data_IF_025637864670
#
_entry.id   IF_025637864670
#
_cell.length_a   1.000
_cell.length_b   1.000
_cell.length_c   1.000
_cell.angle_alpha   90.00
_cell.angle_beta   90.00
_cell.angle_gamma   90.00
#
_symmetry.space_group_name_H-M   'P 1'
#
loop_
_entity.id
_entity.type
_entity.pdbx_description
1 polymer ?
#
# COMPACT_ATOMS: atom_id res chain seq x y z
N UNK A 1 20.02 -3.33 -14.40
CA UNK A 1 19.03 -4.01 -14.62
C UNK A 1 18.97 -4.48 -12.54
N UNK A 2 17.93 -3.86 -12.16
CA UNK A 2 17.58 -4.60 -10.70
C UNK A 2 17.28 -5.56 -10.79
N UNK A 3 17.42 -6.56 -10.09
CA UNK A 3 16.46 -7.75 -9.78
C UNK A 3 14.98 -7.65 -9.38
N UNK A 4 13.82 -8.39 -9.63
CA UNK A 4 12.86 -8.83 -10.06
C UNK A 4 12.41 -8.13 -8.46
N UNK A 5 13.26 -9.32 -7.19
CA UNK A 5 13.06 -9.61 -6.47
C UNK A 5 13.24 -7.93 -4.74
N UNK A 6 14.29 -7.22 -5.97
CA UNK A 6 14.54 -5.35 -5.38
C UNK A 6 13.65 -4.82 -5.53
N UNK A 7 12.94 -5.14 -7.17
CA UNK A 7 11.78 -4.14 -7.30
C UNK A 7 10.25 -4.26 -6.69
N UNK A 8 10.03 -5.47 -6.03
CA UNK A 8 8.88 -6.16 -5.13
C UNK A 8 9.48 -5.06 -4.07
N UNK A 9 10.86 -5.37 -3.32
CA UNK A 9 11.35 -5.50 -2.30
C UNK A 9 11.19 -3.32 -1.96
N UNK A 10 11.62 -2.66 -2.89
CA UNK A 10 11.41 -1.48 -2.55
C UNK A 10 9.98 -0.69 -3.00
N UNK A 11 8.93 -1.50 -4.25
CA UNK A 11 7.66 -0.67 -3.70
C UNK A 11 6.98 -1.37 -2.55
N UNK A 12 6.97 -2.37 -1.84
CA UNK A 12 6.93 -2.74 -0.61
C UNK A 12 7.05 -1.91 0.37
N UNK A 13 8.37 -1.62 0.59
CA UNK A 13 9.14 0.02 1.67
C UNK A 13 8.48 1.36 1.38
N UNK A 14 7.84 1.25 0.16
CA UNK A 14 7.21 2.85 -0.14
C UNK A 14 5.70 2.56 0.46
N UNK A 15 4.74 1.26 0.25
CA UNK A 15 3.51 1.51 0.61
C UNK A 15 3.85 1.55 1.84
N UNK A 16 4.71 0.75 2.42
CA UNK A 16 4.73 0.47 4.31
C UNK A 16 5.12 1.82 4.93
N UNK A 17 6.37 2.50 4.19
CA UNK A 17 6.56 3.73 4.69
C UNK A 17 5.20 4.82 4.61
N UNK A 18 4.42 4.79 3.47
CA UNK A 18 3.58 5.47 3.38
C UNK A 18 2.04 5.55 4.64
N UNK A 19 2.26 4.56 4.43
CA UNK A 19 1.11 3.81 6.10
C UNK A 19 2.23 3.93 7.30
N UNK A 20 2.77 4.13 7.40
CA UNK A 20 3.49 4.37 8.60
C UNK A 20 3.45 5.80 8.65
N UNK A 21 3.81 6.59 8.13
CA UNK A 21 3.94 8.00 7.64
C UNK A 21 2.68 8.62 7.92
N UNK A 22 2.03 8.40 7.04
CA UNK A 22 0.05 8.71 7.76
C UNK A 22 0.00 8.17 8.79
N UNK A 23 0.26 6.76 9.85
CA UNK A 23 0.04 6.64 10.51
C UNK A 23 0.48 7.58 12.33
N UNK A 24 1.33 8.34 11.44
CA UNK A 24 2.96 9.10 12.40
C UNK A 24 1.69 10.57 12.24
N UNK A 25 1.36 10.99 11.31
CA UNK A 25 0.56 12.35 11.24
C UNK A 25 -0.89 11.91 11.53
N UNK A 26 -1.16 11.25 11.52
CA UNK A 26 -2.82 10.71 12.52
C UNK A 26 -2.61 10.85 13.99
N UNK A 27 -1.82 10.26 14.39
CA UNK A 27 -1.07 10.35 15.98
C UNK A 27 -1.06 11.51 16.25
N UNK A 28 -0.09 12.59 15.84
CA UNK A 28 0.24 14.04 15.71
C UNK A 28 -0.72 14.73 15.99
N UNK A 29 -1.82 14.43 14.84
CA UNK A 29 -3.08 14.94 15.31
C UNK A 29 -4.11 14.55 15.83
N UNK A 30 -4.13 14.18 17.13
CA UNK A 30 -4.51 13.06 18.34
C UNK A 30 -6.05 12.38 17.87
N UNK A 31 -5.76 11.76 16.23
CA UNK A 31 -6.48 10.91 16.06
C UNK A 31 -5.79 8.94 16.02
N UNK A 32 -6.78 8.46 16.60
CA UNK A 32 -5.60 7.07 16.99
C UNK A 32 -6.93 6.30 16.72
N UNK A 33 -6.91 4.98 16.58
CA UNK A 33 -8.22 4.01 16.68
C UNK A 33 -8.85 3.73 17.74
N UNK A 34 -8.30 4.45 19.47
CA UNK A 34 -9.02 4.57 20.73
C UNK A 34 -10.11 5.79 20.33
N UNK A 35 -9.58 6.84 19.27
CA UNK A 35 -10.06 8.03 19.62
C UNK A 35 -11.22 8.00 18.03
N UNK A 36 -10.64 7.74 16.92
CA UNK A 36 -12.01 7.47 15.79
C UNK A 36 -10.89 6.79 15.10
N UNK A 37 -11.63 5.50 15.40
CA UNK A 37 -11.38 3.97 14.31
C UNK A 37 -11.80 4.27 12.71
N UNK A 38 -12.59 4.80 12.58
CA UNK A 38 -12.66 5.22 11.59
C UNK A 38 -12.05 5.91 10.38
N UNK A 39 -11.83 7.03 10.46
CA UNK A 39 -10.57 7.97 10.19
C UNK A 39 -9.15 7.24 10.18
N UNK A 40 -8.59 6.35 11.20
CA UNK A 40 -7.71 5.62 11.42
C UNK A 40 -7.54 4.71 10.10
N UNK A 41 -8.93 3.82 10.02
CA UNK A 41 -8.74 2.82 8.89
C UNK A 41 -8.34 3.60 7.26
N UNK A 42 -9.52 4.73 7.05
CA UNK A 42 -9.50 5.06 5.88
C UNK A 42 -7.88 6.01 5.96
N UNK A 43 -7.63 6.54 6.80
CA UNK A 43 -5.91 7.04 6.65
C UNK A 43 -4.89 6.01 5.84
N UNK A 44 -4.98 4.69 6.37
CA UNK A 44 -4.52 3.43 6.35
C UNK A 44 -4.63 3.28 4.73
N UNK A 45 -5.98 3.06 4.82
CA UNK A 45 -6.66 2.04 3.09
C UNK A 45 -6.09 3.39 2.26
N UNK A 46 -6.41 5.21 2.25
CA UNK A 46 -5.96 5.34 1.21
C UNK A 46 -4.20 5.47 1.31
N UNK A 47 -3.86 5.63 2.42
CA UNK A 47 -2.04 6.00 2.11
C UNK A 47 -1.30 4.54 1.56
N UNK A 48 -2.03 3.38 1.90
CA UNK A 48 -1.96 1.96 1.11
C UNK A 48 -2.07 2.13 -0.42
N UNK A 49 -3.36 2.56 -0.34
CA UNK A 49 -3.49 2.38 -2.18
C UNK A 49 -2.78 3.55 -2.86
N UNK A 50 -2.22 4.47 -2.35
CA UNK A 50 -1.34 5.67 -3.01
C UNK A 50 0.29 4.68 -3.16
N UNK A 51 0.41 4.05 -1.87
CA UNK A 51 1.67 3.19 -2.59
C UNK A 51 1.12 2.12 -3.51
N UNK A 52 0.32 1.42 -3.51
CA UNK A 52 0.02 0.61 -4.63
C UNK A 52 -0.30 1.11 -5.70
N UNK A 53 -0.81 2.55 -6.01
CA UNK A 53 -1.31 3.01 -6.98
C UNK A 53 0.61 3.65 -7.81
N UNK A 54 1.31 3.88 -6.69
CA UNK A 54 2.69 4.43 -7.70
C UNK A 54 3.51 3.13 -7.56
N UNK A 55 3.16 1.89 -7.30
CA UNK A 55 4.11 0.66 -7.68
C UNK A 55 3.11 0.22 -9.08
N UNK A 56 2.30 0.49 -8.86
CA UNK A 56 1.62 -0.08 -10.30
C UNK A 56 1.70 0.94 -11.22
N UNK A 57 2.14 2.06 -11.63
CA UNK A 57 2.42 3.16 -12.31
C UNK A 57 4.06 2.81 -13.03
N UNK A 58 4.48 1.96 -11.97
CA UNK A 58 5.95 1.41 -12.80
C UNK A 58 6.55 0.16 -13.13
N UNK A 59 5.13 -0.49 -12.41
CA UNK A 59 5.20 -1.92 -13.13
C UNK A 59 5.10 -1.83 -14.89
N UNK A 60 5.74 -2.33 -15.70
CA UNK A 60 5.69 -2.43 -16.55
C UNK A 60 5.02 -4.04 -17.24
N UNK A 61 5.30 -4.96 -16.58
CA UNK A 61 5.27 -6.02 -17.28
C UNK A 61 4.47 -6.81 -15.69
N UNK A 62 3.79 -8.31 -16.35
CA UNK A 62 3.03 -8.55 -14.98
C UNK A 62 2.59 -8.06 -14.45
N UNK A 63 1.92 -6.99 -13.97
CA UNK A 63 1.49 -6.26 -12.85
C UNK A 63 0.58 -6.36 -11.59
N UNK A 64 -0.04 -7.18 -12.57
CA UNK A 64 -1.24 -8.35 -11.21
C UNK A 64 -0.35 -8.83 -10.15
N UNK A 65 0.61 -9.54 -11.12
CA UNK A 65 1.19 -10.51 -10.26
C UNK A 65 2.62 -9.73 -9.28
N UNK A 66 2.85 -8.55 -10.25
CA UNK A 66 3.92 -7.64 -9.23
C UNK A 66 3.27 -7.23 -7.90
N UNK A 67 2.21 -6.76 -7.96
CA UNK A 67 1.11 -5.99 -7.17
C UNK A 67 0.74 -7.57 -5.83
N UNK A 68 0.67 -8.26 -6.53
CA UNK A 68 0.19 -9.62 -5.26
C UNK A 68 1.93 -9.79 -4.63
N UNK A 69 2.64 -9.66 -4.84
CA UNK A 69 4.09 -9.96 -4.29
C UNK A 69 4.62 -8.44 -3.47
N UNK A 70 4.09 -7.53 -4.19
CA UNK A 70 3.87 -6.49 -3.13
C UNK A 70 3.27 -6.64 -1.91
N UNK A 71 1.98 -6.94 -1.91
CA UNK A 71 1.24 -7.15 -0.53
C UNK A 71 1.66 -8.32 -0.01
N UNK A 72 1.72 -9.19 -0.44
CA UNK A 72 2.38 -10.34 0.53
C UNK A 72 3.79 -9.79 1.02
N UNK A 73 4.42 -9.49 0.55
CA UNK A 73 5.51 -9.13 1.43
C UNK A 73 5.18 -7.68 2.21
N UNK A 74 4.41 -6.84 2.24
CA UNK A 74 3.93 -6.20 3.05
C UNK A 74 3.04 -6.61 4.33
N UNK A 75 2.44 -7.46 3.69
CA UNK A 75 1.29 -8.36 4.88
C UNK A 75 2.37 -9.50 5.58
N UNK A 76 3.40 -9.60 5.29
CA UNK A 76 4.67 -10.27 6.16
C UNK A 76 5.18 -9.85 6.38
N UNK A 77 6.00 -8.33 6.43
CA UNK A 77 6.59 -7.22 6.95
C UNK A 77 5.89 -6.80 8.09
N UNK A 78 4.47 -6.76 7.99
CA UNK A 78 3.67 -6.32 9.07
C UNK A 78 3.75 -7.51 10.36
N UNK A 79 4.47 -8.19 10.42
CA UNK A 79 4.46 -9.53 11.72
C UNK A 79 5.25 -8.68 12.64
N UNK A 80 6.41 -7.88 11.83
CA UNK A 80 7.35 -7.03 13.47
C UNK A 80 6.47 -6.77 13.89
N UNK A 81 5.35 -6.38 13.63
CA UNK A 81 4.17 -5.21 14.40
C UNK A 81 4.46 -6.25 15.61
N UNK A 82 3.73 -7.54 15.59
CA UNK A 82 3.06 -8.54 16.46
C UNK A 82 4.65 -8.50 17.19
N UNK A 83 5.93 -9.03 16.51
CA UNK A 83 7.16 -8.94 17.36
C UNK A 83 7.20 -7.83 18.46
N UNK A 84 7.15 -6.86 18.24
CA UNK A 84 7.07 -5.53 18.87
C UNK A 84 6.20 -5.04 19.77
N UNK A 85 4.84 -5.75 19.78
CA UNK A 85 3.54 -5.75 20.78
C UNK A 85 2.72 -4.72 20.38
N UNK A 86 2.83 -3.89 19.23
CA UNK A 86 1.54 -3.24 18.66
C UNK A 86 0.64 -3.98 17.97
N UNK A 87 0.92 -4.78 17.09
CA UNK A 87 -0.48 -5.67 16.68
C UNK A 87 -0.22 -7.19 17.56
N UNK A 88 -1.71 -7.97 17.56
CA UNK A 88 -1.99 -8.98 17.95
C UNK A 88 -2.24 -9.80 16.26
N UNK A 89 -1.94 -11.37 16.65
CA UNK A 89 -1.92 -12.09 15.62
C UNK A 89 -3.15 -12.43 14.59
N UNK A 90 -4.58 -11.95 15.69
CA UNK A 90 -5.87 -11.71 15.16
C UNK A 90 -5.76 -11.20 14.37
N UNK A 91 -5.56 -9.16 15.16
CA UNK A 91 -5.56 -7.97 13.95
C UNK A 91 -4.57 -8.35 12.86
N UNK A 92 -3.34 -8.73 12.68
CA UNK A 92 -2.28 -9.01 11.58
C UNK A 92 -3.42 -9.98 10.59
N UNK A 93 -4.21 -11.03 10.79
CA UNK A 93 -5.00 -11.59 10.04
C UNK A 93 -5.86 -10.85 9.30
N UNK A 94 -6.73 -10.19 9.70
CA UNK A 94 -7.43 -9.38 9.55
C UNK A 94 -7.09 -8.05 8.51
N UNK A 95 -5.59 -7.51 8.92
CA UNK A 95 -5.06 -6.73 7.90
C UNK A 95 -4.77 -6.78 6.74
N UNK A 96 -4.79 -8.51 6.56
CA UNK A 96 -4.54 -8.67 5.16
C UNK A 96 -5.68 -8.69 4.55
N UNK A 97 -6.84 -8.38 4.41
CA UNK A 97 -8.19 -7.65 3.88
C UNK A 97 -7.90 -6.88 3.70
N UNK A 98 -7.39 -5.63 4.42
CA UNK A 98 -7.07 -4.19 3.98
C UNK A 98 -6.06 -4.14 3.06
N UNK A 99 -4.64 -5.02 3.31
CA UNK A 99 -3.72 -4.82 2.38
C UNK A 99 -4.15 -5.48 1.04
N UNK A 100 -5.21 -6.47 0.75
CA UNK A 100 -6.39 -6.30 -0.46
C UNK A 100 -7.28 -5.90 -0.97
N UNK A 101 -7.62 -5.08 -0.27
CA UNK A 101 -8.49 -3.74 -0.47
C UNK A 101 -7.75 -2.66 -1.26
N UNK A 102 -6.65 -2.51 -0.33
CA UNK A 102 -5.27 -1.85 -0.76
C UNK A 102 -4.74 -1.36 -1.97
N UNK A 103 -4.82 -2.96 -2.55
CA UNK A 103 -4.04 -3.21 -3.82
C UNK A 103 -4.68 -3.21 -4.48
N UNK A 104 -5.88 -3.45 -4.58
CA UNK A 104 -7.13 -3.32 -5.55
C UNK A 104 -7.61 -2.42 -6.09
N UNK A 105 -7.41 -1.01 -5.02
CA UNK A 105 -7.97 -0.05 -4.95
C UNK A 105 -6.66 0.87 -5.87
N UNK A 106 -5.60 0.57 -5.26
CA UNK A 106 -4.18 1.28 -5.96
C UNK A 106 -4.13 0.66 -7.40
N UNK A 107 -4.21 -0.71 -7.52
CA UNK A 107 -4.18 -1.27 -8.59
C UNK A 107 -5.49 -0.51 -9.81
N UNK A 108 -6.27 -0.67 -9.71
CA UNK A 108 -7.51 -0.75 -10.53
C UNK A 108 -7.10 1.08 -11.00
N UNK A 109 -6.82 2.06 -9.82
CA UNK A 109 -6.96 3.50 -10.36
C UNK A 109 -5.24 3.68 -11.00
N UNK A 110 -4.57 2.48 -11.08
CA UNK A 110 -3.18 2.98 -11.85
C UNK A 110 -3.57 2.46 -13.09
N UNK A 111 -4.34 1.56 -13.50
CA UNK A 111 -4.53 0.66 -14.65
C UNK A 111 -5.26 1.75 -15.04
N UNK A 112 -6.15 2.73 -14.65
CA UNK A 112 -6.87 3.74 -15.33
C UNK A 112 -6.04 5.00 -15.90
N UNK A 113 -5.10 5.45 -14.95
CA UNK A 113 -4.22 6.25 -14.73
C UNK A 113 -3.19 6.27 -16.46
N UNK A 114 -2.65 4.67 -16.76
CA UNK A 114 -2.07 4.42 -17.73
C UNK A 114 -3.03 4.24 -19.03
N UNK A 115 -3.95 3.76 -18.98
CA UNK A 115 -5.17 3.84 -20.23
C UNK A 115 -5.32 5.02 -20.47
N UNK A 116 -5.33 6.40 -19.84
CA UNK A 116 -5.38 7.05 -20.14
C UNK A 116 -4.78 7.91 -21.77
N UNK A 117 -5.31 8.44 -22.92
CA UNK A 117 -4.70 8.84 -23.89
C UNK A 117 -3.93 9.86 -23.47
N UNK A 118 -2.50 9.58 -23.78
CA UNK A 118 -1.95 11.41 -24.07
C UNK A 118 -2.38 12.11 -25.16
N UNK A 119 -2.85 13.37 -24.18
CA UNK A 119 -3.67 14.15 -25.28
C UNK A 119 -1.98 14.88 -26.28
N UNK A 120 -2.93 14.42 -27.68
CA UNK A 120 -1.42 14.52 -28.48
C UNK A 120 -1.32 16.22 -29.06
N UNK A 121 0.17 16.30 -29.35
CA UNK A 121 0.37 17.41 -29.08
C UNK A 121 0.30 17.76 -30.41
N UNK A 122 -0.37 19.36 -30.77
CA UNK A 122 -0.91 20.01 -32.14
C UNK A 122 0.92 20.09 -32.71
N UNK A 123 0.72 19.64 -33.66
CA UNK A 123 2.08 19.88 -34.38
C UNK A 123 2.09 20.98 -35.28
#
# INVERSE_FOLDING_TARGET
MTSWHLTVLRDAAIVYGLTFAAGIGMALAGITLQSDPAAAYLSNLLSGALGFLMSGIRAVSYRVEHLAWVAATLWACNLINIVLGFQSTRSWIHSGLTVILMAILGGTLSMILTLAPTPSRPR
#
